data_IF_982100141126
#
_entry.id   IF_982100141126
#
_cell.length_a   1.000
_cell.length_b   1.000
_cell.length_c   1.000
_cell.angle_alpha   90.00
_cell.angle_beta   90.00
_cell.angle_gamma   90.00
#
_symmetry.space_group_name_H-M   'P 1'
#
loop_
_entity.id
_entity.type
_entity.pdbx_description
1 polymer ?
#
# COMPACT_ATOMS: atom_id res chain seq x y z
N UNK A 1 -25.26 5.63 4.51
CA UNK A 1 -24.62 5.15 4.28
C UNK A 1 -23.75 5.32 4.34
N UNK A 2 -23.10 5.10 4.37
CA UNK A 2 -21.78 5.09 3.95
C UNK A 2 -21.36 5.27 3.65
N UNK A 3 -20.77 5.15 3.47
CA UNK A 3 -19.74 5.73 2.68
C UNK A 3 -18.63 5.50 3.26
N UNK A 4 -17.89 4.18 3.47
CA UNK A 4 -16.83 4.05 3.88
C UNK A 4 -15.98 3.33 2.67
N UNK A 5 -16.17 3.99 1.72
CA UNK A 5 -15.16 3.31 0.57
C UNK A 5 -13.84 4.06 1.20
N UNK A 6 -12.80 2.73 1.20
CA UNK A 6 -11.76 3.11 0.60
C UNK A 6 -10.30 3.31 0.00
N UNK A 7 -9.60 4.39 0.22
CA UNK A 7 -8.89 4.46 -0.93
C UNK A 7 -7.59 4.58 -0.85
N UNK A 8 -7.08 3.25 -2.27
CA UNK A 8 -5.72 3.22 -2.48
C UNK A 8 -4.65 3.59 -3.11
N UNK A 9 -3.43 3.83 -2.77
CA UNK A 9 -2.12 4.47 -3.41
C UNK A 9 -1.98 2.93 -4.09
N UNK A 10 -1.89 3.22 -5.09
CA UNK A 10 -0.79 2.03 -5.79
C UNK A 10 0.50 2.66 -6.58
N UNK A 11 1.78 2.51 -5.80
CA UNK A 11 3.17 2.99 -6.46
C UNK A 11 3.91 1.94 -7.44
N UNK A 12 4.15 1.82 -8.17
CA UNK A 12 4.63 0.57 -9.11
C UNK A 12 5.22 1.41 -10.23
N UNK A 13 6.31 1.27 -10.89
CA UNK A 13 6.91 1.72 -12.33
C UNK A 13 6.16 1.01 -13.38
N UNK A 14 6.08 -0.13 -13.33
CA UNK A 14 5.09 -1.23 -14.22
C UNK A 14 3.74 -0.77 -14.61
N UNK A 15 3.90 -0.31 -15.81
CA UNK A 15 2.59 0.45 -16.02
C UNK A 15 1.39 -1.17 -15.88
N UNK A 16 1.72 -2.44 -16.33
CA UNK A 16 1.07 -3.62 -16.40
C UNK A 16 0.68 -3.57 -14.77
N UNK A 17 0.97 -3.32 -13.84
CA UNK A 17 1.06 -3.80 -12.86
C UNK A 17 0.29 -2.49 -11.90
N UNK A 18 0.09 -1.83 -12.33
CA UNK A 18 -0.23 -0.48 -12.15
C UNK A 18 -2.26 -0.58 -12.54
N UNK A 19 -1.97 -1.25 -14.05
CA UNK A 19 -3.43 -0.99 -14.48
C UNK A 19 -4.12 -2.31 -14.47
N UNK A 20 -3.62 -3.35 -13.74
CA UNK A 20 -4.28 -4.47 -13.38
C UNK A 20 -4.65 -4.42 -12.22
N UNK A 21 -4.34 -3.82 -11.29
CA UNK A 21 -4.09 -3.58 -9.95
C UNK A 21 -5.56 -2.57 -9.70
N UNK A 22 -5.47 -1.47 -10.60
CA UNK A 22 -6.20 -0.51 -10.64
C UNK A 22 -8.00 -0.81 -11.09
N UNK A 23 -8.06 -1.63 -11.89
CA UNK A 23 -9.03 -2.46 -12.46
C UNK A 23 -9.74 -3.15 -11.20
N UNK A 24 -9.19 -4.00 -10.48
CA UNK A 24 -8.85 -5.32 -9.87
C UNK A 24 -9.89 -4.45 -8.78
N UNK A 25 -8.67 -4.04 -8.18
CA UNK A 25 -8.90 -3.28 -6.77
C UNK A 25 -10.70 -2.12 -7.47
N UNK A 26 -10.59 -1.31 -8.18
CA UNK A 26 -11.82 -0.95 -8.49
C UNK A 26 -13.04 -1.46 -8.93
N UNK A 27 -12.93 -2.99 -9.12
CA UNK A 27 -14.06 -3.91 -9.22
C UNK A 27 -14.44 -4.00 -7.77
N UNK A 28 -13.80 -4.14 -6.83
CA UNK A 28 -13.83 -4.67 -5.30
C UNK A 28 -14.41 -3.34 -4.38
N UNK A 29 -14.84 -2.56 -5.49
CA UNK A 29 -15.30 -1.45 -4.69
C UNK A 29 -14.55 -0.48 -4.07
N UNK A 30 -12.73 -0.34 -4.35
CA UNK A 30 -12.18 0.81 -3.90
C UNK A 30 -12.02 1.47 -4.53
N UNK A 31 -11.77 2.75 -4.31
CA UNK A 31 -10.99 4.06 -5.04
C UNK A 31 -9.44 4.02 -5.42
N UNK A 32 -9.13 4.36 -6.57
CA UNK A 32 -7.81 3.78 -6.46
C UNK A 32 -7.10 4.95 -7.26
N UNK A 33 -6.01 5.42 -6.58
CA UNK A 33 -5.17 6.44 -7.23
C UNK A 33 -3.55 5.50 -7.53
N UNK A 34 -2.88 5.97 -8.86
CA UNK A 34 -1.43 5.02 -9.00
C UNK A 34 -0.54 6.34 -9.29
N UNK A 35 0.81 6.13 -8.93
CA UNK A 35 1.84 6.45 -9.14
C UNK A 35 2.57 5.97 -9.66
N UNK A 36 3.51 6.40 -10.18
CA UNK A 36 4.55 5.64 -11.23
C UNK A 36 5.71 5.89 -10.72
N UNK A 37 6.18 6.86 -9.52
CA UNK A 37 7.65 6.84 -8.94
C UNK A 37 7.27 7.64 -7.20
N UNK A 38 8.13 7.59 -6.95
CA UNK A 38 8.05 8.08 -5.45
C UNK A 38 8.10 9.52 -5.30
N UNK A 39 8.33 10.47 -6.54
CA UNK A 39 8.01 11.84 -6.96
C UNK A 39 6.36 12.11 -6.97
N UNK A 40 5.83 11.12 -8.09
CA UNK A 40 4.23 11.02 -7.74
C UNK A 40 3.69 10.52 -6.86
N UNK A 41 4.06 9.41 -6.19
CA UNK A 41 3.67 9.18 -4.73
C UNK A 41 3.36 10.39 -3.64
N UNK A 42 4.13 11.45 -3.94
CA UNK A 42 4.81 12.41 -3.00
C UNK A 42 3.36 13.17 -3.27
N UNK A 43 3.40 13.66 -4.60
CA UNK A 43 2.51 14.36 -5.26
C UNK A 43 1.17 14.00 -4.40
N UNK A 44 0.36 12.70 -4.80
CA UNK A 44 -0.80 12.18 -4.80
C UNK A 44 -0.66 12.50 -3.09
N UNK A 45 0.00 12.62 -2.17
CA UNK A 45 -0.17 12.58 -0.92
C UNK A 45 -0.28 13.83 -0.34
N UNK A 46 -0.18 15.04 -0.86
CA UNK A 46 -0.41 15.94 -0.83
C UNK A 46 -1.55 16.63 -0.60
N UNK A 47 -2.28 15.60 -1.46
CA UNK A 47 -3.58 16.68 -2.13
C UNK A 47 -4.88 15.23 -1.67
N UNK A 48 -4.64 13.98 -1.15
CA UNK A 48 -5.31 13.26 -1.18
C UNK A 48 -5.35 12.74 0.03
N UNK A 49 -5.75 11.97 1.15
CA UNK A 49 -5.38 11.25 1.63
C UNK A 49 -6.21 9.65 1.18
N UNK A 50 -5.23 8.36 1.72
CA UNK A 50 -5.50 7.25 1.71
C UNK A 50 -5.18 6.44 3.08
N UNK A 51 -6.41 5.51 2.70
CA UNK A 51 -5.99 4.24 3.76
C UNK A 51 -5.50 3.06 3.78
N UNK A 52 -4.60 3.12 2.50
CA UNK A 52 -3.61 1.75 2.41
C UNK A 52 -2.90 2.71 1.25
N UNK A 53 -1.37 2.28 0.92
CA UNK A 53 -0.33 2.08 -0.12
C UNK A 53 0.17 1.32 -0.44
N UNK A 54 0.14 0.52 -1.73
CA UNK A 54 0.91 -0.56 -2.32
C UNK A 54 1.64 -0.29 -3.39
N UNK A 55 3.40 -0.32 -2.57
CA UNK A 55 4.35 0.27 -3.05
C UNK A 55 5.21 -0.83 -3.39
N UNK A 56 5.65 -0.54 -4.63
CA UNK A 56 7.09 -1.29 -5.17
C UNK A 56 8.35 -0.92 -5.19
N UNK A 57 8.94 -2.04 -4.22
CA UNK A 57 10.54 -1.72 -3.49
C UNK A 57 11.63 -1.01 -4.65
N UNK A 58 11.26 -1.68 -5.97
CA UNK A 58 12.46 -1.80 -6.67
C UNK A 58 11.84 -0.26 -8.20
N UNK A 59 12.22 0.79 -7.41
CA UNK A 59 11.74 2.09 -8.32
C UNK A 59 12.71 2.99 -8.63
N UNK A 60 13.15 3.25 -10.05
CA UNK A 60 13.66 4.33 -10.38
C UNK A 60 13.83 5.35 -9.60
N UNK A 61 15.50 6.45 -9.03
CA UNK A 61 14.90 6.98 -8.37
C UNK A 61 14.87 6.72 -6.61
N UNK A 62 14.15 7.20 -5.98
CA UNK A 62 14.18 6.64 -4.63
C UNK A 62 13.19 5.82 -4.37
N UNK A 63 13.75 4.44 -4.00
CA UNK A 63 13.02 3.09 -3.80
C UNK A 63 12.07 3.11 -3.09
N UNK A 64 11.63 1.60 -3.04
CA UNK A 64 10.17 1.31 -1.68
C UNK A 64 10.51 2.03 -0.12
N UNK A 65 11.95 1.33 -0.28
CA UNK A 65 12.04 1.44 1.55
C UNK A 65 12.31 2.77 2.19
N UNK A 66 12.51 3.28 1.45
CA UNK A 66 13.13 4.96 1.30
C UNK A 66 11.90 5.58 1.38
N UNK A 67 11.14 5.27 0.62
CA UNK A 67 9.87 6.33 0.92
C UNK A 67 8.88 5.54 1.76
N UNK A 68 8.96 4.38 1.90
CA UNK A 68 8.19 3.73 3.28
C UNK A 68 8.66 4.66 4.48
N UNK A 69 9.59 4.65 4.72
CA UNK A 69 10.53 5.37 6.01
C UNK A 69 10.09 7.17 5.72
N UNK A 70 10.44 7.68 4.54
CA UNK A 70 9.54 8.94 4.57
C UNK A 70 8.44 9.35 5.06
N UNK A 71 7.69 8.50 4.08
CA UNK A 71 6.17 8.41 4.55
C UNK A 71 5.63 8.20 5.86
N UNK A 72 6.21 7.29 6.94
CA UNK A 72 6.20 7.18 8.01
C UNK A 72 6.04 8.18 9.09
N UNK A 73 7.12 8.93 8.87
CA UNK A 73 7.74 9.59 9.68
C UNK A 73 6.40 11.04 9.60
N UNK A 74 5.52 10.80 8.63
CA UNK A 74 4.67 12.40 8.32
C UNK A 74 3.11 11.49 8.91
N UNK A 75 2.68 10.76 8.34
CA UNK A 75 1.50 10.33 8.41
C UNK A 75 1.35 8.52 8.42
N UNK A 76 0.08 8.25 9.06
CA UNK A 76 0.24 7.32 9.74
C UNK A 76 -1.21 6.16 9.25
N UNK A 77 -0.45 5.68 7.82
CA UNK A 77 -1.01 4.68 6.90
C UNK A 77 -0.30 3.21 6.56
N UNK A 78 -1.34 2.69 6.50
CA UNK A 78 -0.11 1.32 6.66
C UNK A 78 -0.01 0.97 5.20
N UNK A 79 1.38 0.58 4.80
CA UNK A 79 1.80 0.13 3.58
C UNK A 79 2.30 -1.41 3.21
N UNK A 80 1.66 -1.97 2.00
CA UNK A 80 1.87 -3.18 1.90
C UNK A 80 3.21 -3.17 0.69
N UNK A 81 3.88 -3.56 0.85
CA UNK A 81 5.75 -3.64 0.06
C UNK A 81 5.13 -4.95 -1.15
N UNK A 82 5.40 -4.54 -2.45
CA UNK A 82 5.74 -5.44 -3.36
C UNK A 82 7.20 -5.67 -3.35
N UNK A 83 7.81 -7.22 -3.19
CA UNK A 83 8.79 -7.17 -3.43
C UNK A 83 9.18 -8.02 -4.24
N UNK A 84 10.91 -8.53 -4.35
CA UNK A 84 11.10 -9.73 -5.61
C UNK A 84 10.57 -10.79 -4.81
N UNK A 85 10.50 -11.95 -5.47
CA UNK A 85 10.49 -13.30 -4.60
C UNK A 85 11.95 -13.99 -4.14
N UNK A 86 11.73 -14.18 -3.35
CA UNK A 86 13.18 -14.60 -2.58
C UNK A 86 13.88 -13.80 -1.42
N UNK A 87 13.46 -12.59 -1.83
CA UNK A 87 14.34 -12.08 -0.85
C UNK A 87 13.86 -11.31 0.36
N UNK A 88 14.17 -12.36 1.40
CA UNK A 88 14.45 -12.60 2.61
C UNK A 88 14.78 -11.37 3.38
N UNK A 89 16.03 -11.03 2.80
CA UNK A 89 16.81 -9.66 3.71
C UNK A 89 15.84 -8.38 3.64
N UNK A 90 15.36 -8.37 2.14
CA UNK A 90 14.47 -7.16 1.61
C UNK A 90 13.05 -7.29 2.88
N UNK A 91 12.44 -8.28 2.88
CA UNK A 91 11.28 -8.64 4.11
C UNK A 91 11.77 -7.89 5.24
N UNK A 92 12.27 -8.08 5.72
CA UNK A 92 13.02 -8.02 6.97
C UNK A 92 13.23 -6.49 7.28
N UNK A 93 14.27 -5.59 6.10
CA UNK A 93 14.46 -4.58 5.79
C UNK A 93 12.91 -3.25 5.92
N UNK A 94 12.13 -3.91 4.90
CA UNK A 94 11.11 -3.43 4.53
C UNK A 94 10.08 -3.05 6.12
N UNK A 95 9.74 -4.22 7.04
CA UNK A 95 9.17 -4.26 8.29
C UNK A 95 10.04 -3.36 8.98
N UNK A 96 11.26 -3.71 9.41
CA UNK A 96 11.93 -2.35 10.18
C UNK A 96 11.93 -1.38 9.43
N UNK A 97 11.43 -0.98 8.62
CA UNK A 97 10.90 0.66 8.55
C UNK A 97 9.99 1.00 8.62
N UNK A 98 8.85 0.08 9.08
CA UNK A 98 7.45 0.14 9.32
C UNK A 98 6.84 -0.04 8.42
N UNK A 99 6.98 -1.44 7.12
CA UNK A 99 5.83 -2.06 6.37
C UNK A 99 5.06 -2.36 7.57
N UNK A 100 3.81 -2.25 6.91
CA UNK A 100 2.95 -3.30 7.69
C UNK A 100 2.64 -4.89 7.01
N UNK A 101 2.66 -4.72 6.38
CA UNK A 101 3.32 -5.97 5.19
C UNK A 101 3.90 -6.16 3.86
N UNK A 102 3.97 -6.98 3.18
CA UNK A 102 4.64 -7.54 2.10
C UNK A 102 4.27 -8.86 0.96
N UNK A 103 4.31 -8.63 0.05
CA UNK A 103 4.16 -9.43 -0.78
C UNK A 103 5.51 -9.66 -1.90
N UNK A 104 5.74 -11.00 -2.27
CA UNK A 104 6.42 -11.10 -3.24
C UNK A 104 5.91 -11.29 -4.71
N UNK A 105 6.87 -10.65 -5.60
CA UNK A 105 5.99 -10.83 -7.03
C UNK A 105 6.40 -11.95 -7.93
N UNK A 106 5.90 -12.62 -8.78
CA UNK A 106 4.86 -12.30 -8.82
C UNK A 106 3.68 -12.97 -8.18
N UNK A 107 2.40 -12.05 -7.84
CA UNK A 107 1.84 -12.31 -6.55
C UNK A 107 0.26 -12.49 -7.73
N UNK A 108 -0.70 -13.05 -6.79
CA UNK A 108 -2.51 -13.33 -7.36
C UNK A 108 -2.74 -11.76 -6.72
N UNK A 109 -3.40 -11.05 -7.86
CA UNK A 109 -4.51 -10.13 -7.21
C UNK A 109 -5.44 -10.47 -6.12
N UNK A 110 -5.96 -11.39 -6.30
CA UNK A 110 -6.60 -12.16 -4.71
C UNK A 110 -5.82 -12.24 -3.71
N UNK A 111 -4.43 -12.51 -3.62
CA UNK A 111 -3.43 -12.32 -2.09
C UNK A 111 -3.72 -11.09 -1.80
N UNK A 112 -2.94 -10.22 -2.66
CA UNK A 112 -3.31 -8.96 -2.38
C UNK A 112 -4.22 -7.97 -1.47
N UNK A 113 -5.49 -8.57 -2.62
CA UNK A 113 -6.63 -8.09 -1.95
C UNK A 113 -6.87 -8.44 -0.19
N UNK A 114 -6.78 -9.97 -0.29
CA UNK A 114 -6.71 -10.36 1.03
C UNK A 114 -6.11 -9.63 1.90
N UNK A 115 -4.94 -9.51 1.52
CA UNK A 115 -4.25 -8.84 2.47
C UNK A 115 -4.00 -7.31 3.30
N UNK A 116 -4.90 -6.36 1.91
CA UNK A 116 -5.57 -5.46 1.81
C UNK A 116 -6.92 -5.49 3.27
N UNK A 117 -7.63 -6.00 2.71
CA UNK A 117 -8.88 -6.75 3.92
C UNK A 117 -8.49 -7.05 5.24
N UNK A 118 -7.70 -7.63 5.26
CA UNK A 118 -6.82 -8.01 6.64
C UNK A 118 -6.50 -6.90 7.58
N UNK A 119 -5.30 -5.72 6.48
CA UNK A 119 -4.98 -5.17 7.36
C UNK A 119 -6.28 -3.40 7.52
N UNK A 120 -7.29 -3.81 6.46
CA UNK A 120 -8.39 -2.87 6.54
C UNK A 120 -8.91 -3.11 8.31
N UNK A 121 -9.42 -4.21 8.27
CA UNK A 121 -10.33 -5.04 9.18
C UNK A 121 -9.78 -4.84 10.65
N UNK A 122 -8.25 -4.92 10.55
CA UNK A 122 -7.37 -4.93 12.07
C UNK A 122 -7.38 -3.56 12.19
N UNK A 123 -7.52 -2.86 11.50
CA UNK A 123 -7.07 -1.29 12.45
C UNK A 123 -8.94 -0.62 12.52
N UNK A 124 -10.16 -1.30 12.06
CA UNK A 124 -10.98 -1.38 12.27
C UNK A 124 -11.37 -1.90 13.14
N UNK A 125 -10.98 -3.10 13.66
CA UNK A 125 -11.08 -3.82 14.84
C UNK A 125 -10.55 -3.37 16.33
N UNK A 126 -8.89 -2.41 16.21
CA UNK A 126 -8.49 -1.62 17.14
C UNK A 126 -9.12 -0.22 17.38
N UNK A 127 -9.55 0.21 16.22
CA UNK A 127 -10.42 1.66 16.40
C UNK A 127 -11.92 1.53 17.15
N UNK A 128 -12.24 0.41 17.15
CA UNK A 128 -13.78 -0.40 17.52
C UNK A 128 -13.74 -0.15 18.99
N UNK A 129 -12.20 -0.91 19.46
CA UNK A 129 -11.69 -1.51 20.90
C UNK A 129 -11.71 -0.27 21.65
N UNK A 130 -11.00 0.98 20.91
CA UNK A 130 -10.82 1.86 21.38
C UNK A 130 -11.74 2.96 22.13
N UNK A 131 -12.97 3.08 21.06
CA UNK A 131 -14.02 3.65 21.37
C UNK A 131 -14.98 3.25 22.07
N UNK A 132 -14.88 1.56 22.62
CA UNK A 132 -15.36 1.33 23.66
C UNK A 132 -14.77 1.32 25.04
N UNK A 133 -13.45 2.34 25.19
CA UNK A 133 -13.11 2.35 26.63
C UNK A 133 -13.66 3.91 27.21
#
# INVERSE_FOLDING_TARGET
MKNNTMHILVVDDDNRIRDLLKDYLSENEYIVSTAENADQAKERLKYLKFDIIILDVMMPGQNGYELTKEIKKQIKVPIILLTAKGEVENRIKGLELGADDYIGKPFEPKELLLRIKNIINKNNKIDSMTSHS
#
